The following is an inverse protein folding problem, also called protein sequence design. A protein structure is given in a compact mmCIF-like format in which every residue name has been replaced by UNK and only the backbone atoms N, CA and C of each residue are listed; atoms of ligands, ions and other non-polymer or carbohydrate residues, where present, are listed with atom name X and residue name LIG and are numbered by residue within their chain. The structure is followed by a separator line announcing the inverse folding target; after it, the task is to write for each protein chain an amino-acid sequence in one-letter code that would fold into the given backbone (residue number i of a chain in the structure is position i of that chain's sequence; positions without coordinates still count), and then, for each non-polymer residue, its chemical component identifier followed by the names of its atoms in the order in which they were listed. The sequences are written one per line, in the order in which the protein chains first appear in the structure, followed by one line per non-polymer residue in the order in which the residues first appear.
data_IF_036414718769
#
_entry.id   IF_036414718769
#
_cell.length_a   1.000
_cell.length_b   1.000
_cell.length_c   1.000
_cell.angle_alpha   90.00
_cell.angle_beta   90.00
_cell.angle_gamma   90.00
#
_symmetry.space_group_name_H-M   'P 1'
#
loop_
_entity.id
_entity.type
_entity.pdbx_description
1 polymer ?
#
# COMPACT_ATOMS: atom_id res chain seq x y z
N UNK A 1 9.37 -14.14 -7.99
CA UNK A 1 8.51 -14.88 -6.48
C UNK A 1 9.17 -13.98 -5.19
N UNK A 2 8.13 -13.89 -4.93
CA UNK A 2 8.84 -12.84 -3.26
C UNK A 2 8.16 -14.10 -2.26
N UNK A 3 9.05 -14.09 -1.28
CA UNK A 3 9.09 -14.45 0.23
C UNK A 3 7.56 -14.73 0.56
N UNK A 4 6.30 -14.10 0.41
CA UNK A 4 5.30 -14.77 0.82
C UNK A 4 4.62 -15.53 -0.20
N UNK A 5 4.96 -15.66 -1.53
CA UNK A 5 4.30 -16.73 -2.67
C UNK A 5 5.27 -17.57 -2.42
N UNK A 6 6.79 -18.12 -1.70
CA UNK A 6 7.41 -19.25 -1.43
C UNK A 6 6.84 -19.87 -0.27
N UNK A 7 6.25 -18.57 0.68
CA UNK A 7 5.65 -19.11 1.81
C UNK A 7 4.80 -20.01 1.91
N UNK A 8 3.38 -19.57 1.27
CA UNK A 8 2.01 -20.26 0.51
C UNK A 8 2.39 -21.25 -0.29
N UNK A 9 3.52 -21.52 -0.65
CA UNK A 9 3.58 -22.50 -1.85
C UNK A 9 4.43 -23.87 -0.81
N UNK A 10 5.14 -23.43 0.29
CA UNK A 10 5.60 -24.11 1.14
C UNK A 10 4.56 -24.20 2.36
N UNK A 11 3.81 -23.96 2.62
CA UNK A 11 2.49 -24.46 3.27
C UNK A 11 1.45 -24.87 2.23
N UNK A 12 1.56 -25.53 1.37
CA UNK A 12 0.55 -26.12 0.06
C UNK A 12 -0.93 -25.42 0.40
N UNK A 13 -0.89 -23.62 1.00
CA UNK A 13 -1.65 -22.96 -0.23
C UNK A 13 -2.06 -22.56 -0.92
N UNK A 14 -3.22 -23.05 -1.64
CA UNK A 14 -3.76 -22.10 -3.12
C UNK A 14 -3.74 -20.73 -3.43
N UNK A 15 -3.15 -20.46 -3.62
CA UNK A 15 -3.49 -18.77 -4.70
C UNK A 15 -3.34 -18.48 -5.48
N UNK A 16 -4.44 -17.16 -5.66
CA UNK A 16 -4.06 -16.61 -7.63
C UNK A 16 -3.61 -15.51 -7.21
N UNK A 17 -2.43 -14.72 -8.13
CA UNK A 17 -2.23 -13.65 -8.37
C UNK A 17 -3.32 -12.82 -9.05
N UNK A 18 -3.59 -11.48 -8.16
CA UNK A 18 -4.67 -11.01 -9.40
C UNK A 18 -4.00 -9.37 -8.96
N UNK A 19 -4.54 -8.77 -10.03
CA UNK A 19 -4.18 -6.85 -10.40
C UNK A 19 -5.02 -6.34 -10.43
N UNK A 20 -5.03 -4.87 -10.55
CA UNK A 20 -5.70 -3.94 -10.51
C UNK A 20 -7.13 -3.95 -11.48
N UNK A 21 -7.16 -4.86 -12.53
CA UNK A 21 -7.78 -4.93 -13.38
C UNK A 21 -8.68 -6.02 -12.94
N UNK A 22 -8.20 -7.13 -12.27
CA UNK A 22 -9.13 -8.68 -11.76
C UNK A 22 -10.01 -7.63 -10.88
N UNK A 23 -9.50 -7.00 -9.97
CA UNK A 23 -10.25 -6.18 -8.68
C UNK A 23 -11.29 -4.93 -9.25
N UNK A 24 -10.99 -4.44 -10.55
CA UNK A 24 -12.33 -3.35 -11.17
C UNK A 24 -13.24 -4.48 -11.54
N UNK A 25 -12.86 -5.53 -11.83
CA UNK A 25 -14.07 -6.61 -12.47
C UNK A 25 -14.61 -7.54 -11.62
N UNK A 26 -13.93 -6.89 -10.25
CA UNK A 26 -14.71 -7.50 -9.20
C UNK A 26 -15.00 -8.75 -8.68
N UNK A 27 -13.83 -9.55 -8.97
CA UNK A 27 -13.10 -10.28 -8.51
C UNK A 27 -12.75 -11.21 -7.54
N UNK A 28 -12.66 -10.14 -6.79
CA UNK A 28 -12.52 -10.20 -5.23
C UNK A 28 -13.64 -11.14 -4.50
N UNK A 29 -14.97 -11.10 -4.95
CA UNK A 29 -16.18 -11.65 -4.76
C UNK A 29 -16.02 -13.07 -4.47
N UNK A 30 -14.88 -13.07 -5.42
CA UNK A 30 -14.89 -15.02 -5.45
C UNK A 30 -13.35 -15.37 -4.63
N UNK A 31 -13.23 -14.86 -3.27
CA UNK A 31 -12.06 -15.29 -2.51
C UNK A 31 -12.81 -14.35 -1.48
N UNK A 32 -11.83 -15.60 -0.43
CA UNK A 32 -12.15 -15.20 0.66
C UNK A 32 -11.02 -14.21 2.12
N UNK A 33 -10.04 -14.56 0.80
CA UNK A 33 -8.86 -13.84 2.00
C UNK A 33 -7.68 -12.68 0.48
N UNK A 34 -7.84 -11.61 0.78
CA UNK A 34 -6.85 -10.87 0.05
C UNK A 34 -5.50 -10.76 1.12
N UNK A 35 -4.50 -10.68 0.38
CA UNK A 35 -2.92 -10.66 0.00
C UNK A 35 -2.88 -9.42 0.00
N UNK A 36 -2.19 -8.08 0.65
CA UNK A 36 -1.28 -6.93 -0.04
C UNK A 36 0.10 -7.00 0.22
N UNK A 37 1.02 -6.82 -0.52
CA UNK A 37 2.51 -6.79 -0.30
C UNK A 37 2.89 -5.47 -0.31
N UNK A 38 3.04 -4.99 -1.26
CA UNK A 38 4.01 -3.70 -1.89
C UNK A 38 2.94 -2.76 -2.11
N UNK A 39 1.56 -2.56 -2.09
CA UNK A 39 0.73 -1.76 -3.34
C UNK A 39 1.18 -0.66 -2.72
N UNK A 40 0.93 0.58 -3.63
CA UNK A 40 0.83 1.47 -3.73
C UNK A 40 -0.73 2.30 -3.42
N UNK A 41 -1.67 2.45 -3.23
CA UNK A 41 -2.64 2.70 -3.52
C UNK A 41 -3.18 4.12 -3.91
N UNK A 42 -1.98 5.02 -3.62
CA UNK A 42 -2.20 6.59 -3.67
C UNK A 42 -2.01 7.02 -5.36
N UNK A 43 -1.07 6.32 -6.18
CA UNK A 43 -0.76 6.61 -7.28
C UNK A 43 0.64 7.31 -7.53
N UNK A 44 1.32 7.60 -6.20
CA UNK A 44 2.52 8.15 -6.24
C UNK A 44 3.86 7.45 -6.41
N UNK A 45 3.79 6.09 -7.14
CA UNK A 45 4.63 4.89 -7.40
C UNK A 45 5.38 4.29 -6.51
N UNK A 46 4.81 4.13 -5.48
CA UNK A 46 5.56 3.95 -4.50
C UNK A 46 6.70 5.02 -3.84
N UNK A 47 5.98 6.16 -3.96
CA UNK A 47 7.59 7.27 -3.75
C UNK A 47 8.47 7.13 -4.09
N UNK A 48 9.21 6.34 -5.45
CA UNK A 48 10.22 5.95 -5.77
C UNK A 48 11.58 6.87 -6.37
N UNK A 49 10.23 8.18 -7.11
CA UNK A 49 10.81 9.31 -8.14
C UNK A 49 12.28 9.53 -7.94
N UNK A 50 12.29 9.93 -6.41
CA UNK A 50 13.40 10.85 -5.92
C UNK A 50 14.92 9.73 -6.20
N UNK A 51 14.81 8.98 -5.71
CA UNK A 51 15.80 7.63 -6.07
C UNK A 51 15.82 6.77 -7.25
N UNK A 52 14.99 6.87 -8.28
CA UNK A 52 14.66 5.69 -9.43
C UNK A 52 13.99 6.43 -10.72
N UNK A 53 13.78 7.75 -10.64
CA UNK A 53 13.28 8.53 -11.84
C UNK A 53 13.89 8.05 -13.01
N UNK A 54 15.56 7.50 -12.91
CA UNK A 54 15.74 7.17 -14.20
C UNK A 54 15.91 5.98 -14.62
N UNK A 55 15.78 5.23 -13.81
CA UNK A 55 15.72 3.95 -14.26
C UNK A 55 15.19 3.16 -14.64
N UNK A 56 15.23 2.18 -15.83
CA UNK A 56 14.57 1.39 -16.78
C UNK A 56 13.15 0.62 -16.23
N UNK A 57 13.39 0.42 -14.84
CA UNK A 57 12.12 -0.19 -14.62
C UNK A 57 11.36 0.27 -13.83
N UNK A 58 11.49 1.57 -13.07
CA UNK A 58 10.95 2.55 -12.85
C UNK A 58 9.96 3.14 -14.09
N UNK A 59 10.17 3.55 -15.03
CA UNK A 59 10.07 3.90 -16.14
C UNK A 59 9.11 3.14 -16.80
N UNK A 60 9.38 1.68 -16.75
CA UNK A 60 8.34 0.50 -17.29
C UNK A 60 7.08 0.12 -16.87
N UNK A 61 7.34 0.34 -15.23
CA UNK A 61 6.41 0.27 -14.14
C UNK A 61 5.46 1.29 -14.43
N UNK A 62 5.68 2.31 -14.40
CA UNK A 62 5.07 3.76 -14.57
C UNK A 62 3.92 3.83 -16.00
N UNK A 63 4.75 3.50 -17.01
CA UNK A 63 4.14 3.39 -18.22
C UNK A 63 2.95 1.93 -18.24
N UNK A 64 3.46 1.23 -17.51
CA UNK A 64 2.47 0.13 -17.45
C UNK A 64 1.30 0.44 -16.41
N UNK A 65 1.12 1.05 -15.61
CA UNK A 65 0.22 1.50 -14.61
C UNK A 65 -0.70 2.56 -15.71
N UNK A 66 -0.17 3.76 -15.85
CA UNK A 66 -0.59 4.36 -16.83
C UNK A 66 -2.18 3.54 -18.07
N UNK A 67 -0.76 2.90 -18.70
CA UNK A 67 -1.29 2.36 -19.75
C UNK A 67 -2.96 0.97 -18.94
N UNK A 68 -2.43 0.95 -18.17
CA UNK A 68 -3.72 -0.18 -17.26
C UNK A 68 -4.74 0.97 -16.76
N UNK A 69 -4.32 2.15 -16.05
CA UNK A 69 -5.36 3.18 -16.01
C UNK A 69 -5.89 3.42 -17.19
N UNK A 70 -5.95 4.15 -18.66
CA UNK A 70 -6.18 4.00 -19.84
C UNK A 70 -6.95 3.26 -20.24
N UNK A 71 -6.51 2.09 -20.50
CA UNK A 71 -7.41 0.67 -20.59
C UNK A 71 -8.65 0.82 -19.87
N UNK A 72 -8.79 0.93 -18.89
CA UNK A 72 -9.31 0.61 -17.81
C UNK A 72 -10.67 1.87 -17.39
N UNK A 73 -10.16 3.04 -18.84
CA UNK A 73 -10.78 4.42 -18.45
C UNK A 73 -11.24 5.29 -17.53
N UNK A 74 -9.53 5.25 -16.56
CA UNK A 74 -8.80 6.23 -15.70
C UNK A 74 -8.18 7.09 -16.35
N UNK A 75 -8.12 8.37 -16.09
CA UNK A 75 -7.59 9.70 -17.05
C UNK A 75 -6.28 9.59 -16.16
N UNK A 76 -6.20 9.13 -14.67
CA UNK A 76 -4.68 8.96 -14.03
C UNK A 76 -4.65 7.66 -13.39
N UNK A 77 -3.17 7.53 -12.95
CA UNK A 77 -3.17 6.22 -12.15
C UNK A 77 -3.89 6.38 -10.87
N UNK A 78 -3.77 7.46 -9.99
CA UNK A 78 -4.33 8.16 -8.67
C UNK A 78 -5.92 7.64 -9.08
N UNK A 79 -6.35 8.08 -9.94
CA UNK A 79 -7.89 8.22 -9.96
C UNK A 79 -8.23 5.99 -10.10
N UNK A 80 -7.64 5.26 -10.87
CA UNK A 80 -7.55 3.74 -11.01
C UNK A 80 -7.52 3.58 -9.29
N UNK A 81 -6.30 3.74 -8.61
CA UNK A 81 -5.83 3.22 -7.52
C UNK A 81 -6.76 3.58 -6.12
N UNK A 82 -7.50 4.70 -6.42
CA UNK A 82 -8.67 5.00 -5.57
C UNK A 82 -9.51 4.17 -5.97
N UNK A 83 -10.07 3.84 -7.12
CA UNK A 83 -10.95 2.86 -7.25
C UNK A 83 -10.81 1.23 -6.94
N UNK A 84 -9.68 1.08 -7.31
CA UNK A 84 -9.38 -0.13 -6.47
C UNK A 84 -9.39 -0.46 -5.20
N UNK A 85 -9.10 0.92 -4.17
CA UNK A 85 -9.02 0.78 -3.00
C UNK A 85 -10.44 1.16 -2.65
N UNK A 86 -11.09 1.39 -3.26
CA UNK A 86 -13.30 0.82 -2.42
C UNK A 86 -13.44 -0.39 -2.92
N UNK A 87 -12.98 -0.81 -4.04
CA UNK A 87 -13.05 -2.21 -4.31
C UNK A 87 -12.42 -3.41 -3.14
N UNK A 88 -11.75 -2.80 -3.13
CA UNK A 88 -11.20 -3.79 -1.55
C UNK A 88 -11.74 -3.04 0.02
N UNK A 89 -12.30 -2.20 -0.55
CA UNK A 89 -13.06 -1.88 0.92
C UNK A 89 -14.48 -2.56 0.81
N UNK A 90 -15.02 -2.91 -0.08
CA UNK A 90 -16.41 -3.42 -0.28
C UNK A 90 -16.35 -4.68 -0.23
N UNK A 91 -14.88 -5.21 -0.34
CA UNK A 91 -14.55 -6.63 0.13
C UNK A 91 -14.81 -6.39 1.28
N UNK A 92 -14.18 -6.13 2.04
CA UNK A 92 -13.85 -6.74 3.48
C UNK A 92 -15.04 -6.30 4.54
N UNK A 93 -15.89 -5.07 3.94
CA UNK A 93 -16.80 -4.47 4.81
C UNK A 93 -17.87 -5.62 4.42
N UNK A 94 -17.88 -6.48 3.07
CA UNK A 94 -18.61 -7.67 2.67
C UNK A 94 -18.60 -9.01 3.55
N UNK A 95 -17.22 -8.54 4.04
CA UNK A 95 -16.95 -9.85 5.22
C UNK A 95 -15.68 -10.56 4.70
N UNK A 96 -15.06 -9.80 3.59
CA UNK A 96 -13.16 -10.70 3.36
C UNK A 96 -12.75 -10.46 4.20
N UNK A 97 -11.49 -11.25 4.43
CA UNK A 97 -10.29 -11.02 5.09
C UNK A 97 -9.32 -10.59 4.38
N UNK A 98 -8.55 -9.62 5.02
CA UNK A 98 -7.96 -8.59 4.60
C UNK A 98 -6.26 -8.76 5.45
N UNK A 99 -4.99 -9.01 5.00
CA UNK A 99 -3.70 -8.85 5.37
C UNK A 99 -3.14 -7.75 4.51
N UNK A 100 -2.51 -7.07 4.75
CA UNK A 100 -1.89 -6.18 4.09
C UNK A 100 -0.04 -6.02 4.85
N UNK A 101 0.52 -5.76 3.92
CA UNK A 101 1.90 -5.65 4.63
C UNK A 101 2.78 -4.26 3.93
N UNK A 102 3.85 -4.03 4.31
CA UNK A 102 4.65 -2.85 3.72
C UNK A 102 3.93 -1.78 3.57
N UNK A 103 4.37 -1.13 2.45
CA UNK A 103 4.00 0.60 1.66
C UNK A 103 2.00 0.02 1.56
N UNK A 104 1.59 -1.26 1.30
CA UNK A 104 0.36 -1.62 1.20
C UNK A 104 -0.41 -1.15 2.66
N UNK A 105 -0.06 -1.07 3.82
CA UNK A 105 -0.10 -0.68 4.88
C UNK A 105 -1.29 0.46 5.23
N UNK A 106 -0.01 1.48 5.20
CA UNK A 106 -0.33 2.86 5.31
C UNK A 106 -1.48 3.68 3.91
N UNK A 107 -0.52 3.36 2.88
CA UNK A 107 -1.32 3.80 1.46
C UNK A 107 -2.24 3.67 1.11
N UNK A 108 -2.92 2.09 1.69
CA UNK A 108 -4.71 1.71 1.46
C UNK A 108 -5.61 3.14 2.61
N UNK A 109 -4.92 2.77 3.22
CA UNK A 109 -6.06 3.75 4.32
C UNK A 109 -5.39 5.28 4.26
N UNK A 110 -4.53 5.83 3.21
CA UNK A 110 -4.09 7.17 2.74
C UNK A 110 -4.96 7.37 1.97
N UNK A 111 -5.26 6.27 0.91
CA UNK A 111 -5.81 6.33 -0.57
C UNK A 111 -7.30 6.34 -0.24
N UNK A 112 -8.35 5.98 0.91
CA UNK A 112 -9.41 5.78 1.81
C UNK A 112 -9.82 7.46 2.46
N UNK A 113 -8.76 7.65 2.81
CA UNK A 113 -9.18 9.02 3.35
C UNK A 113 -9.10 10.05 2.35
N UNK A 114 -7.91 10.19 1.33
CA UNK A 114 -7.93 10.95 0.23
C UNK A 114 -9.05 10.87 -0.60
N UNK A 115 -10.19 9.94 -1.10
CA UNK A 115 -11.33 9.85 -1.56
C UNK A 115 -11.44 11.55 -2.00
N UNK A 116 -11.33 11.79 -3.14
CA UNK A 116 -11.63 12.68 -4.19
C UNK A 116 -11.04 14.10 -3.24
N UNK A 117 -9.82 13.89 -3.29
CA UNK A 117 -9.04 14.52 -2.44
C UNK A 117 -7.49 14.08 -3.37
N UNK A 118 -7.12 14.55 -4.38
CA UNK A 118 -6.22 14.39 -5.01
C UNK A 118 -4.39 15.64 -4.18
N UNK A 119 -3.98 14.07 -4.22
CA UNK A 119 -2.80 13.97 -3.34
C UNK A 119 -1.65 14.14 -4.03
N UNK A 120 -1.15 13.71 -5.16
CA UNK A 120 0.01 13.26 -6.06
C UNK A 120 0.16 14.75 -6.54
N UNK A 121 1.91 14.97 -6.51
CA UNK A 121 2.33 15.77 -6.60
C UNK A 121 2.24 15.93 -8.40
N UNK A 122 2.87 16.98 -9.00
CA UNK A 122 2.52 17.22 -10.47
C UNK A 122 3.66 16.14 -11.17
N UNK A 123 4.57 16.10 -10.83
CA UNK A 123 5.26 15.18 -11.32
C UNK A 123 4.68 13.55 -11.65
N UNK A 124 3.50 12.70 -10.87
CA UNK A 124 3.68 11.70 -10.35
C UNK A 124 2.23 11.92 -11.80
N UNK A 125 0.90 12.48 -12.03
CA UNK A 125 -0.11 12.48 -12.53
C UNK A 125 -0.55 13.96 -13.71
N UNK A 126 0.45 14.70 -13.53
CA UNK A 126 0.57 15.81 -14.53
C UNK A 126 -0.09 16.95 -14.25
N UNK A 127 -0.81 17.03 -12.91
CA UNK A 127 -1.56 18.66 -12.06
C UNK A 127 -1.04 18.52 -10.54
N UNK A 128 -1.24 19.83 -10.07
CA UNK A 128 -1.42 20.20 -8.84
C UNK A 128 -2.18 19.55 -7.49
N UNK A 129 -1.56 19.13 -6.67
CA UNK A 129 -2.81 18.44 -5.39
C UNK A 129 -3.46 19.42 -5.16
N UNK A 130 -4.79 18.98 -4.58
CA UNK A 130 -5.79 19.83 -3.89
C UNK A 130 -4.79 20.94 -2.51
N UNK A 131 -4.94 21.82 -2.89
CA UNK A 131 -4.93 22.82 -1.46
C UNK A 131 -5.75 22.41 -0.65
N UNK A 132 -4.35 22.38 0.00
CA UNK A 132 -5.19 21.73 1.77
C UNK A 132 -5.39 20.58 1.92
N UNK A 133 -4.87 19.59 0.96
CA UNK A 133 -5.25 18.39 1.09
C UNK A 133 -5.14 17.73 2.40
N UNK A 134 -4.59 18.14 3.53
CA UNK A 134 -4.36 17.50 4.48
C UNK A 134 -5.59 17.80 5.65
N UNK A 135 -6.07 19.10 5.34
CA UNK A 135 -7.94 19.33 5.71
C UNK A 135 -8.80 19.03 5.33
N UNK A 136 -8.90 18.47 3.79
CA UNK A 136 -10.10 17.63 3.57
C UNK A 136 -9.76 15.86 3.74
N UNK A 137 -9.14 15.64 4.24
CA UNK A 137 -8.86 13.65 4.43
C UNK A 137 -10.17 13.50 5.07
N UNK A 138 -11.06 12.39 5.00
CA UNK A 138 -12.19 11.86 5.84
C UNK A 138 -11.66 10.34 6.51
N UNK A 139 -11.00 10.80 7.63
CA UNK A 139 -10.49 9.43 8.43
C UNK A 139 -12.27 8.69 8.68
N UNK A 140 -12.85 8.93 8.42
CA UNK A 140 -14.19 7.85 8.76
C UNK A 140 -14.46 6.68 7.44
N UNK A 141 -13.51 6.84 6.49
CA UNK A 141 -12.91 6.08 5.89
C UNK A 141 -11.80 5.04 5.68
N UNK A 142 -11.04 5.19 6.74
CA UNK A 142 -9.89 4.19 7.25
C UNK A 142 -10.67 3.54 7.91
N UNK A 143 -9.54 2.08 8.00
CA UNK A 143 -9.69 0.92 8.48
C UNK A 143 -8.67 1.43 10.20
N UNK A 144 -7.87 1.85 9.99
CA UNK A 144 -6.38 1.01 10.78
C UNK A 144 -5.83 2.72 11.47
N UNK A 145 -5.65 3.46 10.75
CA UNK A 145 -5.40 4.88 10.83
C UNK A 145 -5.83 6.09 10.55
N UNK A 146 -6.14 6.92 11.66
CA UNK A 146 -6.44 8.16 11.76
C UNK A 146 -5.50 9.62 12.01
N UNK A 147 -6.01 10.52 11.75
CA UNK A 147 -5.25 12.14 12.33
C UNK A 147 -3.78 11.77 11.98
N UNK A 148 -3.66 11.11 10.66
CA UNK A 148 -2.28 11.56 9.90
C UNK A 148 -2.28 13.03 9.07
N UNK A 149 -0.91 13.19 8.97
CA UNK A 149 -0.76 14.04 8.31
C UNK A 149 0.33 13.96 6.63
N UNK A 150 -0.30 14.11 5.76
CA UNK A 150 0.55 13.72 4.42
C UNK A 150 1.58 14.39 4.59
N UNK A 151 2.92 14.06 3.65
CA UNK A 151 3.80 14.17 3.34
C UNK A 151 3.88 14.86 2.15
N UNK A 152 3.64 16.22 1.77
CA UNK A 152 3.64 16.72 0.01
C UNK A 152 4.59 16.98 -0.89
N UNK A 153 6.42 16.64 -0.08
CA UNK A 153 7.52 16.34 -1.08
C UNK A 153 7.35 15.53 -1.18
N UNK A 154 7.39 14.89 -2.75
CA UNK A 154 7.31 14.09 -3.81
C UNK A 154 9.03 13.68 -3.58
N UNK A 155 9.90 13.86 -2.92
CA UNK A 155 11.65 13.89 -2.60
C UNK A 155 11.74 13.27 -1.22
N UNK A 156 10.45 13.26 -0.68
CA UNK A 156 10.11 12.16 1.07
C UNK A 156 9.83 10.72 0.30
N UNK A 157 10.29 10.09 1.06
CA UNK A 157 9.67 8.73 0.57
C UNK A 157 8.70 8.28 1.55
N UNK A 158 8.42 8.58 2.98
CA UNK A 158 7.39 8.05 3.60
C UNK A 158 6.54 8.92 3.10
N UNK A 159 4.67 8.83 3.20
CA UNK A 159 3.76 8.76 2.70
C UNK A 159 3.06 9.66 3.61
N UNK A 160 3.32 10.05 5.10
CA UNK A 160 2.87 10.39 5.90
C UNK A 160 3.40 10.23 7.04
N UNK A 161 2.27 10.36 8.48
CA UNK A 161 3.15 10.59 9.80
C UNK A 161 2.72 9.10 10.27
N UNK A 162 2.12 7.95 9.81
CA UNK A 162 1.72 6.77 9.92
C UNK A 162 3.46 5.83 10.16
N UNK A 163 4.02 6.64 8.68
CA UNK A 163 5.18 5.94 8.93
C UNK A 163 6.60 6.75 9.57
N UNK A 164 7.50 6.02 10.71
CA UNK A 164 8.36 6.49 11.52
C UNK A 164 9.40 7.10 10.36
N UNK A 165 9.56 8.36 10.34
CA UNK A 165 10.66 9.23 9.61
C UNK A 165 11.80 8.67 10.27
N UNK A 166 12.59 8.32 9.30
CA UNK A 166 14.37 7.22 9.80
C UNK A 166 15.59 8.34 10.24
N UNK A 167 14.96 9.69 10.35
CA UNK A 167 15.80 10.50 11.30
C UNK A 167 15.26 10.67 12.82
N UNK A 168 13.58 10.39 13.48
CA UNK A 168 13.31 10.33 14.26
C UNK A 168 13.91 9.12 14.94
N UNK A 169 14.25 7.74 14.33
CA UNK A 169 13.89 6.58 14.78
C UNK A 169 14.81 6.77 16.27
N UNK A 170 14.77 6.26 17.55
CA UNK A 170 15.54 6.43 18.52
C UNK A 170 16.73 5.28 18.27
N UNK A 171 17.59 5.55 18.37
CA UNK A 171 19.12 5.09 18.94
C UNK A 171 19.06 3.72 19.42
N UNK A 172 19.35 2.73 18.52
CA UNK A 172 19.59 1.30 18.59
C UNK A 172 20.59 1.09 20.25
N UNK A 173 19.55 1.15 21.55
CA UNK A 173 20.34 0.87 22.45
C UNK A 173 20.69 -0.81 22.60
N UNK A 174 22.02 -0.91 23.48
CA UNK A 174 22.25 -2.26 23.40
C UNK A 174 21.77 -3.47 24.48
N UNK A 175 20.65 -3.10 25.33
CA UNK A 175 19.11 -3.27 25.40
C UNK A 175 18.06 -3.59 23.83
N UNK A 176 18.18 -2.95 22.97
CA UNK A 176 17.21 -3.21 22.12
C UNK A 176 17.62 -4.24 20.99
N UNK A 177 17.27 -5.46 21.59
CA UNK A 177 17.73 -6.44 21.16
C UNK A 177 16.54 -7.24 21.70
N UNK A 178 15.85 -8.74 20.79
CA UNK A 178 15.41 -9.74 21.28
C UNK A 178 16.10 -10.83 20.92
N UNK A 179 15.91 -12.30 21.58
CA UNK A 179 15.92 -13.51 21.24
C UNK A 179 15.32 -14.03 20.70
N UNK A 180 15.70 -14.26 18.92
CA UNK A 180 14.49 -15.33 18.41
C UNK A 180 14.91 -16.87 18.81
N UNK A 181 13.78 -17.64 19.15
CA UNK A 181 13.63 -18.94 19.57
C UNK A 181 13.00 -19.27 18.49
N UNK A 182 13.69 -20.69 18.31
CA UNK A 182 13.33 -21.51 17.06
C UNK A 182 11.94 -21.78 17.14
N UNK A 183 11.42 -21.29 16.60
CA UNK A 183 9.94 -21.86 16.28
C UNK A 183 9.53 -22.45 14.74
N UNK A 184 8.52 -22.98 15.07
CA UNK A 184 8.23 -23.45 13.57
C UNK A 184 6.42 -22.95 13.73
N UNK A 185 6.18 -22.25 12.39
CA UNK A 185 5.00 -22.00 12.43
C UNK A 185 4.03 -23.05 11.99
N UNK A 186 4.30 -24.26 12.00
CA UNK A 186 3.44 -25.73 11.72
C UNK A 186 3.02 -25.92 12.98
N UNK A 187 3.86 -25.71 14.19
CA UNK A 187 3.45 -26.23 15.52
C UNK A 187 3.32 -25.59 16.43
N UNK A 188 3.94 -24.48 16.57
CA UNK A 188 3.93 -23.56 17.90
C UNK A 188 2.83 -21.94 17.28
N UNK A 189 1.60 -22.21 17.85
CA UNK A 189 0.68 -21.17 18.04
C UNK A 189 1.13 -20.17 18.50
N UNK A 190 2.49 -19.16 17.61
CA UNK A 190 2.49 -17.96 18.41
C UNK A 190 1.51 -16.99 18.45
N UNK A 191 1.22 -16.36 19.08
CA UNK A 191 0.69 -15.13 19.05
C UNK A 191 1.46 -13.86 18.92
N UNK A 192 2.38 -14.16 18.07
CA UNK A 192 3.45 -12.81 18.02
C UNK A 192 3.25 -11.67 16.87
N UNK A 193 2.92 -10.54 17.07
CA UNK A 193 3.14 -10.01 15.96
C UNK A 193 4.34 -8.81 15.77
N UNK A 194 5.01 -9.16 14.52
CA UNK A 194 6.32 -8.46 14.99
C UNK A 194 6.17 -6.72 13.48
N UNK A 195 6.37 -6.06 14.38
CA UNK A 195 5.94 -4.39 13.93
C UNK A 195 7.13 -4.12 13.20
N UNK A 196 7.39 -4.28 11.77
CA UNK A 196 8.47 -3.45 11.37
C UNK A 196 8.68 -2.11 10.87
N UNK A 197 9.21 -1.22 11.60
CA UNK A 197 9.24 0.11 11.08
C UNK A 197 10.25 0.21 9.55
N UNK A 198 10.02 0.79 8.82
CA UNK A 198 10.46 1.24 7.36
C UNK A 198 11.53 2.44 8.32
#
# INVERSE_FOLDING_TARGET
DDAVTLALEYAEVKYDKIWDEEVIADKLKEYDWLHLHHEDFTGQYGKFFSAFAATPWYIQQVALLESTAKKLGFKKVSELKSAVAEKVRDFVTGGGFMFAMCSATDSYDIALAAKDVDICAEMFDGDDVTPGANSKLDFTRTFAFENFQLYMDPYKYEYSTIDVDANTRPNINENDYFTLFDFSAKYDPVPTMLTQCH
#
